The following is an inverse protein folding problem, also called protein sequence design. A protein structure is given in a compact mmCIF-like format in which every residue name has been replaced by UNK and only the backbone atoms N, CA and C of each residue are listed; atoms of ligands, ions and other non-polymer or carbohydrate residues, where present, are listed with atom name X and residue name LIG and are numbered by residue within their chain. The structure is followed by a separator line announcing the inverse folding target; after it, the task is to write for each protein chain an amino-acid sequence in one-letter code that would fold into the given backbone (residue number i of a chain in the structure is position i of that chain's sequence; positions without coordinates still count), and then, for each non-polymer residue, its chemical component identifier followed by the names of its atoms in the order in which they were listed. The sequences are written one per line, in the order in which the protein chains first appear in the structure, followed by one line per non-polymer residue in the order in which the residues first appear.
data_IF_163373420336
#
_entry.id   IF_163373420336
#
_cell.length_a   1.000
_cell.length_b   1.000
_cell.length_c   1.000
_cell.angle_alpha   90.00
_cell.angle_beta   90.00
_cell.angle_gamma   90.00
#
_symmetry.space_group_name_H-M   'P 1'
#
loop_
_entity.id
_entity.type
_entity.pdbx_description
1 polymer ?
#
# COMPACT_ATOMS: atom_id res chain seq x y z
N UNK A 1 40.09 -9.70 -10.12
CA UNK A 1 38.73 -9.66 -9.16
C UNK A 1 37.99 -8.31 -9.32
N UNK A 2 37.47 -8.39 -10.47
CA UNK A 2 37.03 -6.57 -11.29
C UNK A 2 35.84 -6.39 -10.53
N UNK A 3 36.10 -5.39 -9.57
CA UNK A 3 34.71 -5.26 -9.46
C UNK A 3 34.04 -4.15 -10.13
N UNK A 4 32.81 -4.56 -10.82
CA UNK A 4 32.20 -4.01 -11.56
C UNK A 4 31.08 -3.04 -10.89
N UNK A 5 31.74 -1.72 -11.29
CA UNK A 5 30.94 -0.45 -10.74
C UNK A 5 29.47 -0.58 -11.12
N UNK A 6 28.51 -0.35 -10.18
CA UNK A 6 27.04 -0.10 -10.11
C UNK A 6 26.95 0.72 -11.38
N UNK A 7 26.64 -0.12 -12.21
CA UNK A 7 26.55 1.45 -13.66
C UNK A 7 25.25 2.19 -13.32
N UNK A 8 25.68 3.52 -12.58
CA UNK A 8 24.64 4.21 -12.12
C UNK A 8 23.59 4.48 -13.15
N UNK A 9 22.64 4.28 -13.10
CA UNK A 9 21.44 4.91 -14.31
C UNK A 9 21.62 6.57 -14.67
N UNK A 10 21.38 6.90 -16.17
CA UNK A 10 21.28 7.94 -16.05
C UNK A 10 20.79 9.17 -15.21
N UNK A 11 21.00 10.51 -15.00
CA UNK A 11 20.03 10.76 -13.60
C UNK A 11 18.65 11.43 -14.62
N UNK A 12 18.58 11.17 -15.94
CA UNK A 12 16.96 11.41 -16.19
C UNK A 12 16.23 9.95 -15.93
N UNK A 13 17.24 8.83 -16.35
CA UNK A 13 16.11 7.64 -16.62
C UNK A 13 16.07 7.50 -14.50
N UNK A 14 16.70 8.05 -13.72
CA UNK A 14 16.71 7.73 -12.62
C UNK A 14 15.52 8.52 -11.66
N UNK A 15 15.10 9.50 -12.46
CA UNK A 15 14.42 10.91 -11.79
C UNK A 15 13.12 10.10 -12.33
N UNK A 16 12.49 9.52 -13.70
CA UNK A 16 11.67 8.75 -14.24
C UNK A 16 11.75 8.31 -13.45
N UNK A 17 12.22 6.75 -13.31
CA UNK A 17 11.58 6.02 -12.32
C UNK A 17 11.64 6.34 -11.56
N UNK A 18 11.71 7.46 -10.23
CA UNK A 18 11.47 7.68 -8.92
C UNK A 18 10.48 8.41 -8.67
N UNK A 19 9.86 9.05 -10.32
CA UNK A 19 8.50 9.78 -10.67
C UNK A 19 8.11 8.70 -10.70
N UNK A 20 7.79 7.28 -11.21
CA UNK A 20 6.95 6.01 -11.38
C UNK A 20 6.79 5.93 -10.13
N UNK A 21 7.81 5.18 -9.16
CA UNK A 21 7.97 4.89 -8.18
C UNK A 21 6.17 5.83 -7.25
N UNK A 22 6.80 6.59 -7.23
CA UNK A 22 6.47 7.72 -6.16
C UNK A 22 4.77 7.68 -6.38
N UNK A 23 4.49 7.88 -8.56
CA UNK A 23 2.87 7.40 -8.50
C UNK A 23 2.28 6.55 -8.15
N UNK A 24 3.60 5.17 -8.45
CA UNK A 24 2.84 3.97 -8.19
C UNK A 24 2.20 3.82 -6.74
N UNK A 25 3.00 4.51 -5.89
CA UNK A 25 2.78 4.35 -3.94
C UNK A 25 1.30 5.02 -3.89
N UNK A 26 1.21 6.11 -4.33
CA UNK A 26 0.00 7.34 -4.27
C UNK A 26 -1.23 6.21 -4.91
N UNK A 27 -0.69 6.04 -5.85
CA UNK A 27 -2.33 4.96 -6.35
C UNK A 27 -2.36 4.04 -5.49
N UNK A 28 -1.48 3.32 -5.12
CA UNK A 28 -1.50 2.00 -3.81
C UNK A 28 -2.04 2.50 -2.50
N UNK A 29 -1.58 3.76 -1.98
CA UNK A 29 -2.49 3.99 -0.91
C UNK A 29 -4.03 4.27 -1.51
N UNK A 30 -4.22 5.07 -2.21
CA UNK A 30 -5.36 5.36 -2.61
C UNK A 30 -6.63 4.11 -2.96
N UNK A 31 -5.64 3.13 -3.24
CA UNK A 31 -6.43 1.90 -3.40
C UNK A 31 -6.66 1.09 -1.81
N UNK A 32 -5.19 1.13 -1.04
CA UNK A 32 -5.59 0.40 0.04
C UNK A 32 -6.75 1.42 0.99
N UNK A 33 -6.69 2.66 1.17
CA UNK A 33 -8.19 3.68 1.61
C UNK A 33 -9.40 3.23 1.22
N UNK A 34 -9.66 3.08 -0.20
CA UNK A 34 -10.96 2.74 -0.72
C UNK A 34 -11.54 0.81 -0.32
N UNK A 35 -10.18 0.11 -0.03
CA UNK A 35 -10.64 -1.59 0.40
C UNK A 35 -10.41 -1.52 1.80
N UNK A 36 -9.97 -0.59 2.73
CA UNK A 36 -10.44 -0.29 4.40
C UNK A 36 -11.75 0.20 4.22
N UNK A 37 -12.28 1.25 3.25
CA UNK A 37 -13.50 1.59 3.44
C UNK A 37 -14.49 0.87 3.40
N UNK A 38 -14.54 -0.20 2.33
CA UNK A 38 -15.57 -1.24 2.00
C UNK A 38 -15.59 -1.79 3.37
N UNK A 39 -14.53 -2.50 3.86
CA UNK A 39 -14.77 -3.18 5.00
C UNK A 39 -15.16 -2.92 6.05
N UNK A 40 -15.03 -1.70 6.44
CA UNK A 40 -15.79 -0.84 7.34
C UNK A 40 -17.33 -0.82 7.04
N UNK A 41 -17.43 -1.02 5.87
CA UNK A 41 -18.73 -0.46 5.73
C UNK A 41 -19.82 -2.22 5.63
N UNK A 42 -18.48 -2.80 5.28
CA UNK A 42 -19.15 -4.64 5.42
C UNK A 42 -19.44 -4.39 6.57
N UNK A 43 -18.68 -4.58 7.68
CA UNK A 43 -18.90 -4.41 9.13
C UNK A 43 -20.07 -3.81 9.58
N UNK A 44 -20.28 -2.74 9.60
CA UNK A 44 -21.10 -1.81 9.45
C UNK A 44 -22.24 -2.28 9.52
N UNK A 45 -22.33 -2.85 7.65
CA UNK A 45 -24.00 -3.79 7.37
C UNK A 45 -24.31 -4.58 8.44
N UNK A 46 -23.24 -5.45 8.82
CA UNK A 46 -23.34 -6.68 10.03
C UNK A 46 -23.86 -6.22 11.38
N UNK A 47 -23.97 -5.29 11.48
CA UNK A 47 -24.26 -4.96 12.78
C UNK A 47 -23.50 -4.14 13.65
N UNK A 48 -21.75 -4.30 13.18
CA UNK A 48 -21.14 -4.23 14.42
C UNK A 48 -21.11 -2.64 14.60
N UNK A 49 -20.94 -2.11 15.72
CA UNK A 49 -20.01 -0.55 16.19
C UNK A 49 -19.16 -0.13 15.41
N UNK A 50 -19.28 0.90 15.03
CA UNK A 50 -17.90 1.60 14.18
C UNK A 50 -16.70 1.66 15.68
N UNK A 51 -16.59 1.44 16.51
CA UNK A 51 -15.26 1.03 17.23
C UNK A 51 -15.00 -0.46 17.28
N UNK A 52 -15.81 -1.42 17.27
CA UNK A 52 -15.63 -2.75 17.33
C UNK A 52 -15.20 -3.17 15.97
N UNK A 53 -15.46 -2.49 14.51
CA UNK A 53 -14.91 -2.77 13.08
C UNK A 53 -13.78 -2.17 13.00
N UNK A 54 -13.38 -0.69 13.64
CA UNK A 54 -11.87 -0.56 13.85
C UNK A 54 -10.94 -1.03 14.39
N UNK A 55 -11.39 -2.08 15.22
CA UNK A 55 -10.39 -2.91 16.09
C UNK A 55 -10.53 -4.13 15.60
N UNK A 56 -11.32 -4.81 14.66
CA UNK A 56 -11.72 -5.67 13.73
C UNK A 56 -10.43 -5.48 12.64
N UNK A 57 -10.25 -4.56 12.29
CA UNK A 57 -9.41 -3.77 10.93
C UNK A 57 -7.91 -4.04 11.60
N UNK A 58 -7.56 -3.49 12.51
CA UNK A 58 -6.47 -3.65 13.48
C UNK A 58 -5.78 -4.88 13.24
N UNK A 59 -7.17 -5.82 13.73
CA UNK A 59 -6.17 -7.22 13.94
C UNK A 59 -5.79 -7.93 13.13
N UNK A 60 -6.74 -7.35 11.93
CA UNK A 60 -6.77 -8.14 10.75
C UNK A 60 -6.62 -7.33 9.34
N UNK A 61 -5.58 -6.13 9.16
CA UNK A 61 -5.71 -5.79 8.24
C UNK A 61 -5.83 -5.91 6.81
N UNK A 62 -6.65 -5.77 5.83
CA UNK A 62 -7.26 -6.13 4.80
C UNK A 62 -5.77 -5.84 3.61
N UNK A 63 -5.00 -5.07 4.03
CA UNK A 63 -4.54 -4.02 3.11
C UNK A 63 -2.52 -4.96 3.12
N UNK A 64 -2.66 -5.38 4.30
CA UNK A 64 -1.35 -6.52 4.46
C UNK A 64 -1.81 -7.47 3.68
N UNK A 65 -0.49 -8.34 3.24
CA UNK A 65 -0.34 -9.68 2.86
C UNK A 65 0.26 -10.44 3.70
N UNK A 66 -0.86 -11.64 4.12
CA UNK A 66 0.03 -12.21 5.24
C UNK A 66 1.32 -13.45 4.82
N UNK A 67 1.41 -13.22 3.81
CA UNK A 67 2.45 -13.86 2.96
C UNK A 67 3.67 -12.82 2.93
N UNK A 68 3.69 -11.35 3.75
CA UNK A 68 5.20 -10.92 2.98
C UNK A 68 6.26 -10.94 4.89
#
# INVERSE_FOLDING_TARGET
MSITKPETLPKPIQRALNQIAHSRSLLYQAACRDQIRKEIDTLLARGMSHQDAIEALRACPPTLDPDY
#
